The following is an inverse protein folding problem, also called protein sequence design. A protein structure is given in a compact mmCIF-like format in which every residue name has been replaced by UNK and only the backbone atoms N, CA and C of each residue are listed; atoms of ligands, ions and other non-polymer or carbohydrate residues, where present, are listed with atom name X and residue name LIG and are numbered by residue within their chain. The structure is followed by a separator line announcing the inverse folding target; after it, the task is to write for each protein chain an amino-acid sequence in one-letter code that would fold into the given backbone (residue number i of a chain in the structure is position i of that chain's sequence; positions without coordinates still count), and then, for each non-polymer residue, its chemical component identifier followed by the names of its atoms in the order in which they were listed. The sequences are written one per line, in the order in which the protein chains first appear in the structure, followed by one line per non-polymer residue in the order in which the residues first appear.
data_IF_745682199663
#
_entry.id   IF_745682199663
#
_cell.length_a   1.000
_cell.length_b   1.000
_cell.length_c   1.000
_cell.angle_alpha   90.00
_cell.angle_beta   90.00
_cell.angle_gamma   90.00
#
_symmetry.space_group_name_H-M   'P 1'
#
loop_
_entity.id
_entity.type
_entity.pdbx_description
1 polymer ?
#
# COMPACT_ATOMS: atom_id res chain seq x y z
N UNK A 1 -14.64 -7.91 7.63
CA UNK A 1 -13.49 -8.47 6.58
C UNK A 1 -13.32 -7.98 5.75
N UNK A 2 -12.28 -7.01 5.63
CA UNK A 2 -11.86 -6.36 5.06
C UNK A 2 -10.67 -6.88 3.61
N UNK A 3 -11.15 -7.25 2.40
CA UNK A 3 -10.28 -7.79 1.45
C UNK A 3 -9.01 -7.23 1.16
N UNK A 4 -8.03 -7.23 1.81
CA UNK A 4 -6.43 -6.56 1.80
C UNK A 4 -6.22 -6.76 -0.03
N UNK A 5 -6.36 -7.50 -0.53
CA UNK A 5 -6.13 -7.54 -1.96
C UNK A 5 -6.72 -6.42 -2.84
N UNK A 6 -6.38 -5.24 -2.70
CA UNK A 6 -6.49 -3.58 -2.99
C UNK A 6 -5.90 -3.63 -4.66
N UNK A 7 -6.16 -5.08 -5.33
CA UNK A 7 -5.99 -4.62 -7.03
C UNK A 7 -6.38 -6.08 -7.58
N UNK A 8 -7.02 -7.05 -6.99
CA UNK A 8 -7.42 -7.93 -7.76
C UNK A 8 -8.83 -7.88 -8.87
N UNK A 9 -9.09 -6.59 -9.33
CA UNK A 9 -10.69 -6.24 -10.36
C UNK A 9 -10.03 -5.64 -11.58
N UNK A 10 -8.81 -5.58 -11.88
CA UNK A 10 -8.00 -5.10 -12.62
C UNK A 10 -7.13 -5.56 -13.37
N UNK A 11 -6.66 -6.06 -14.57
CA UNK A 11 -5.18 -6.88 -15.00
C UNK A 11 -5.01 -5.93 -15.60
N UNK A 12 -3.51 -5.08 -15.39
CA UNK A 12 -3.00 -4.56 -16.30
C UNK A 12 -1.83 -4.88 -17.13
N UNK A 13 -2.12 -4.90 -18.45
CA UNK A 13 -1.83 -5.95 -19.63
C UNK A 13 -0.49 -5.11 -19.93
N UNK A 14 0.63 -4.82 -20.46
CA UNK A 14 1.48 -4.12 -20.86
C UNK A 14 1.42 -5.12 -22.55
N UNK A 15 1.29 -4.33 -23.92
CA UNK A 15 0.60 -4.31 -24.60
C UNK A 15 2.55 -3.77 -25.76
N UNK A 16 3.12 -4.86 -26.59
CA UNK A 16 4.15 -4.03 -27.61
C UNK A 16 3.04 -3.07 -28.64
N UNK A 17 2.32 -3.59 -29.15
CA UNK A 17 1.01 -3.16 -29.97
C UNK A 17 -0.11 -3.03 -29.54
N UNK A 18 -0.84 -2.11 -29.87
CA UNK A 18 -2.54 -2.41 -29.74
C UNK A 18 -3.29 -2.03 -31.63
N UNK A 19 -3.88 -3.18 -32.22
CA UNK A 19 -4.73 -3.11 -33.23
C UNK A 19 -5.93 -3.40 -32.83
N UNK A 20 -6.50 -1.95 -33.45
CA UNK A 20 -7.76 -2.04 -32.78
C UNK A 20 -8.99 -1.96 -34.16
N UNK A 21 -8.28 -2.16 -35.36
CA UNK A 21 -8.78 -2.03 -36.21
C UNK A 21 -8.71 -3.62 -37.08
N UNK A 22 -8.91 -4.48 -36.18
CA UNK A 22 -8.22 -5.98 -36.65
C UNK A 22 -9.42 -6.38 -37.53
N UNK A 23 -9.20 -6.92 -38.58
CA UNK A 23 -10.03 -7.73 -39.11
C UNK A 23 -10.58 -9.05 -38.53
N UNK A 24 -10.11 -9.55 -37.09
CA UNK A 24 -10.98 -11.44 -36.75
C UNK A 24 -12.07 -10.73 -36.36
N UNK A 25 -12.76 -11.89 -37.32
CA UNK A 25 -14.18 -12.29 -36.45
C UNK A 25 -13.92 -12.80 -34.91
N UNK A 26 -14.84 -11.85 -33.96
CA UNK A 26 -14.82 -11.72 -32.76
C UNK A 26 -15.84 -12.93 -33.00
N UNK A 27 -16.59 -13.00 -33.43
CA UNK A 27 -17.98 -14.02 -33.35
C UNK A 27 -17.18 -15.34 -33.26
N UNK A 28 -16.31 -16.04 -33.98
CA UNK A 28 -15.67 -17.04 -34.24
C UNK A 28 -14.90 -16.94 -32.57
N UNK A 29 -14.06 -16.41 -32.37
CA UNK A 29 -13.18 -16.25 -31.04
C UNK A 29 -13.96 -16.52 -30.20
N UNK A 30 -15.17 -15.91 -29.81
CA UNK A 30 -16.11 -16.16 -28.91
C UNK A 30 -16.56 -17.64 -29.10
N UNK A 31 -16.98 -18.20 -30.32
CA UNK A 31 -17.25 -19.27 -29.94
C UNK A 31 -16.19 -20.54 -29.46
N UNK A 32 -14.93 -20.02 -30.09
CA UNK A 32 -13.99 -21.15 -29.93
C UNK A 32 -13.80 -20.54 -28.41
N UNK A 33 -13.58 -19.86 -27.82
CA UNK A 33 -13.36 -19.64 -25.85
C UNK A 33 -14.52 -20.12 -25.80
N UNK A 34 -16.10 -20.64 -25.93
CA UNK A 34 -16.80 -20.92 -25.53
C UNK A 34 -16.66 -22.33 -25.18
N UNK A 35 -16.51 -23.57 -26.41
CA UNK A 35 -16.24 -24.68 -26.72
C UNK A 35 -15.03 -24.92 -25.52
N UNK A 36 -13.54 -23.96 -25.39
CA UNK A 36 -12.80 -24.21 -24.75
C UNK A 36 -12.89 -24.35 -23.32
N UNK A 37 -14.51 -23.15 -22.64
CA UNK A 37 -14.44 -23.02 -21.75
C UNK A 37 -15.57 -24.89 -21.24
N UNK A 38 -16.30 -25.33 -21.90
CA UNK A 38 -17.15 -26.08 -22.19
C UNK A 38 -16.18 -27.51 -21.56
N UNK A 39 -15.00 -27.29 -22.39
CA UNK A 39 -14.04 -28.31 -22.46
C UNK A 39 -12.94 -28.54 -21.17
N UNK A 40 -13.18 -27.64 -20.00
CA UNK A 40 -12.69 -27.08 -19.09
C UNK A 40 -11.53 -26.67 -18.66
N UNK A 41 -11.02 -26.32 -20.17
CA UNK A 41 -9.79 -25.13 -20.29
C UNK A 41 -9.33 -23.94 -19.36
N UNK A 42 -8.30 -23.71 -18.81
CA UNK A 42 -8.49 -22.69 -17.63
C UNK A 42 -8.49 -21.35 -18.08
N UNK A 43 -9.25 -20.39 -17.23
CA UNK A 43 -9.85 -19.31 -17.69
C UNK A 43 -9.42 -18.76 -16.53
N UNK A 44 -8.33 -18.74 -15.59
CA UNK A 44 -7.65 -18.14 -14.59
C UNK A 44 -6.49 -18.20 -14.80
N UNK A 45 -5.40 -17.10 -14.23
CA UNK A 45 -4.48 -16.93 -13.92
C UNK A 45 -3.25 -17.92 -13.21
N UNK A 46 -2.63 -18.83 -13.23
CA UNK A 46 -1.69 -19.50 -12.93
C UNK A 46 -0.84 -18.64 -11.60
N UNK A 47 -0.40 -19.50 -10.60
CA UNK A 47 0.39 -18.51 -9.78
C UNK A 47 1.97 -17.80 -9.73
N UNK A 48 1.86 -18.12 -10.85
CA UNK A 48 3.21 -17.66 -11.94
C UNK A 48 2.75 -16.67 -12.54
N UNK A 49 1.67 -16.43 -13.37
CA UNK A 49 0.68 -15.11 -13.94
C UNK A 49 0.29 -14.12 -13.18
N UNK A 50 -0.20 -15.07 -11.53
CA UNK A 50 -0.46 -13.85 -10.75
C UNK A 50 0.55 -12.80 -10.20
N UNK A 51 1.90 -13.55 -10.15
CA UNK A 51 3.05 -13.11 -9.61
C UNK A 51 3.37 -11.72 -10.67
N UNK A 52 3.90 -12.18 -12.11
CA UNK A 52 4.14 -11.30 -12.83
C UNK A 52 2.85 -10.18 -13.06
N UNK A 53 1.45 -10.12 -13.33
CA UNK A 53 0.25 -9.33 -13.03
C UNK A 53 0.70 -8.02 -11.55
N UNK A 54 1.52 -9.35 -10.78
CA UNK A 54 1.41 -7.78 -9.35
C UNK A 54 2.51 -7.16 -9.62
N UNK A 55 3.73 -7.35 -10.29
CA UNK A 55 4.84 -6.71 -10.32
C UNK A 55 4.16 -5.79 -11.41
N UNK A 56 3.53 -6.14 -12.33
CA UNK A 56 2.91 -4.96 -13.87
C UNK A 56 2.30 -3.55 -12.92
N UNK A 57 0.94 -4.41 -12.07
CA UNK A 57 0.06 -3.57 -11.55
C UNK A 57 1.26 -2.82 -10.09
N UNK A 58 2.05 -3.05 -9.67
CA UNK A 58 3.03 -2.80 -8.52
C UNK A 58 3.45 -1.11 -9.14
N UNK A 59 4.22 -1.36 -10.72
CA UNK A 59 4.54 0.18 -11.78
C UNK A 59 3.64 0.79 -11.91
N UNK A 60 2.12 0.48 -11.88
CA UNK A 60 1.22 1.42 -12.09
C UNK A 60 0.59 1.85 -10.73
N UNK A 61 0.85 1.43 -9.53
CA UNK A 61 0.41 2.03 -8.52
C UNK A 61 0.98 3.23 -8.45
N UNK A 62 0.10 4.44 -8.49
CA UNK A 62 0.04 5.76 -8.15
C UNK A 62 0.72 6.26 -6.93
N UNK A 63 1.62 6.64 -6.57
CA UNK A 63 2.24 6.87 -5.49
C UNK A 63 1.44 7.61 -4.77
N UNK A 64 0.95 7.63 -3.57
CA UNK A 64 -0.09 9.26 -3.44
C UNK A 64 0.74 9.95 -2.84
N UNK A 65 0.05 11.37 -2.79
CA UNK A 65 0.88 12.42 -1.83
C UNK A 65 1.08 11.84 -0.40
N UNK A 66 0.30 11.28 -0.01
CA UNK A 66 0.84 10.67 1.58
C UNK A 66 1.66 10.17 1.25
N UNK A 67 2.14 9.11 0.70
CA UNK A 67 3.49 8.23 0.40
C UNK A 67 4.94 8.79 0.35
N UNK A 68 4.54 9.72 -0.55
CA UNK A 68 5.62 10.52 -1.07
C UNK A 68 6.05 11.62 0.31
N UNK A 69 4.91 11.92 1.04
CA UNK A 69 5.25 13.03 2.26
C UNK A 69 6.02 12.51 3.49
N UNK A 70 5.34 10.98 3.39
CA UNK A 70 6.17 10.09 4.36
C UNK A 70 7.80 10.07 4.26
N UNK A 71 7.66 9.37 2.86
CA UNK A 71 9.03 9.13 2.33
C UNK A 71 10.29 10.64 2.41
N UNK A 72 9.39 11.72 2.59
CA UNK A 72 10.71 13.00 2.15
C UNK A 72 10.78 12.88 4.31
N UNK A 73 9.56 12.54 4.75
CA UNK A 73 9.91 13.17 5.93
C UNK A 73 10.12 12.10 7.35
N UNK A 74 10.66 10.84 6.79
CA UNK A 74 10.44 9.57 7.60
C UNK A 74 12.15 9.47 7.55
N UNK A 75 12.67 9.45 8.53
CA UNK A 75 14.30 9.25 9.03
C UNK A 75 14.30 7.59 9.53
N UNK A 76 14.60 7.00 9.44
CA UNK A 76 14.66 5.68 9.22
C UNK A 76 15.72 5.05 10.31
N UNK A 77 17.05 5.94 10.12
CA UNK A 77 18.00 6.04 10.80
C UNK A 77 18.06 7.38 12.52
N UNK A 78 16.84 7.57 12.40
CA UNK A 78 16.78 8.59 14.04
C UNK A 78 17.32 8.12 14.65
N UNK A 79 18.54 8.34 15.44
CA UNK A 79 18.49 8.59 16.84
C UNK A 79 17.75 8.22 17.50
N UNK A 80 16.22 9.69 17.65
CA UNK A 80 15.14 9.66 18.37
C UNK A 80 13.79 8.66 17.69
N UNK A 81 13.09 7.65 18.13
CA UNK A 81 11.99 7.31 18.11
C UNK A 81 10.85 7.88 19.14
N UNK A 82 9.79 8.29 18.28
CA UNK A 82 8.59 8.69 18.99
C UNK A 82 7.52 7.89 18.67
N UNK A 83 7.18 7.21 20.11
CA UNK A 83 5.82 6.71 19.46
C UNK A 83 4.45 7.58 19.20
N UNK A 84 4.29 6.89 17.92
CA UNK A 84 3.04 8.14 17.30
C UNK A 84 2.36 6.88 16.23
N UNK A 85 0.70 7.87 16.75
CA UNK A 85 -0.27 6.70 15.67
C UNK A 85 -0.10 7.52 14.29
N UNK A 86 -0.51 6.72 13.28
CA UNK A 86 -0.93 6.91 11.95
C UNK A 86 -1.50 8.87 11.88
N UNK A 87 -1.94 8.57 12.41
CA UNK A 87 -2.93 10.23 12.38
C UNK A 87 -1.91 11.38 13.11
N UNK A 88 -0.86 10.92 13.90
CA UNK A 88 0.19 11.87 14.83
C UNK A 88 1.10 12.18 13.57
N UNK A 89 1.64 11.08 13.04
CA UNK A 89 2.42 11.12 11.76
C UNK A 89 1.79 12.11 10.55
N UNK A 90 0.80 11.80 10.32
CA UNK A 90 0.00 12.79 9.30
C UNK A 90 0.23 14.17 9.69
N UNK A 91 -0.17 14.12 10.56
CA UNK A 91 -0.47 15.34 10.93
C UNK A 91 1.03 16.47 11.26
N UNK A 92 2.43 16.14 11.31
CA UNK A 92 3.15 16.54 11.29
C UNK A 92 3.99 16.29 10.34
N UNK A 93 3.77 15.33 9.22
CA UNK A 93 4.12 15.82 7.60
C UNK A 93 3.71 16.82 7.27
N UNK A 94 2.73 17.29 7.57
CA UNK A 94 1.80 18.66 6.82
C UNK A 94 0.40 17.67 6.43
N UNK A 95 -0.24 17.19 7.13
CA UNK A 95 -1.11 16.88 6.50
C UNK A 95 -2.72 16.84 7.71
N UNK A 96 -2.82 18.36 7.88
CA UNK A 96 -3.47 18.92 9.31
C UNK A 96 -4.86 18.12 9.74
N UNK A 97 -5.57 17.61 8.11
CA UNK A 97 -6.83 16.95 8.26
C UNK A 97 -7.14 15.72 7.62
N UNK A 98 -6.66 14.98 8.18
CA UNK A 98 -6.46 13.48 7.57
C UNK A 98 -7.99 13.06 7.79
N UNK A 99 -8.00 12.29 6.21
CA UNK A 99 -9.34 11.52 6.52
C UNK A 99 -9.12 10.29 6.48
N UNK A 100 -10.28 9.07 6.75
CA UNK A 100 -9.91 7.69 7.19
C UNK A 100 -9.44 7.16 5.94
N UNK A 101 -9.26 7.79 4.70
CA UNK A 101 -8.22 7.19 3.68
C UNK A 101 -6.75 7.22 3.63
N UNK A 102 -6.39 8.64 4.24
CA UNK A 102 -5.08 9.07 4.38
C UNK A 102 -4.95 8.18 5.87
N UNK A 103 -5.30 7.99 6.95
CA UNK A 103 -5.18 6.87 7.80
C UNK A 103 -4.86 5.28 7.69
N UNK A 104 -5.72 5.06 7.04
CA UNK A 104 -5.54 3.73 6.29
C UNK A 104 -4.05 3.06 5.18
N UNK A 105 -3.82 4.57 4.58
CA UNK A 105 -2.80 4.49 3.35
C UNK A 105 -1.46 4.41 4.35
N UNK A 106 -1.12 5.49 5.43
CA UNK A 106 -0.94 5.43 6.10
C UNK A 106 -0.11 4.65 7.25
N UNK A 107 -0.84 3.98 7.85
CA UNK A 107 -1.03 2.63 8.32
C UNK A 107 -0.70 1.34 7.69
N UNK A 108 -0.71 1.66 5.97
CA UNK A 108 -0.07 0.68 5.59
C UNK A 108 1.37 0.54 5.17
N UNK A 109 1.37 1.63 4.81
CA UNK A 109 3.32 2.32 4.74
C UNK A 109 3.88 2.07 5.79
N UNK A 110 3.53 2.31 7.22
CA UNK A 110 4.47 2.39 8.41
C UNK A 110 4.21 0.96 9.13
N UNK A 111 3.49 -0.07 8.49
CA UNK A 111 4.06 -1.26 8.95
C UNK A 111 4.49 -2.12 7.89
N UNK A 112 4.77 -1.59 6.50
CA UNK A 112 6.23 -1.82 5.83
C UNK A 112 7.37 -1.68 5.91
N UNK A 113 7.25 -0.07 6.57
CA UNK A 113 8.53 0.58 7.14
C UNK A 113 9.17 0.22 8.74
N UNK A 114 8.02 -0.02 9.39
CA UNK A 114 8.59 0.05 10.81
C UNK A 114 7.61 -1.55 11.55
N UNK A 115 7.31 -2.49 10.61
CA UNK A 115 6.10 -3.53 10.91
C UNK A 115 4.96 -3.40 11.54
N UNK A 116 4.49 -4.11 12.97
CA UNK A 116 3.53 -4.02 13.06
C UNK A 116 3.27 -3.42 14.52
N UNK A 117 2.01 -2.32 14.58
CA UNK A 117 2.06 -1.31 15.75
C UNK A 117 2.01 -1.93 17.32
N UNK A 118 2.93 -1.23 17.83
CA UNK A 118 2.73 -1.49 19.11
C UNK A 118 1.14 -0.67 20.35
N UNK A 119 0.62 -1.86 20.94
CA UNK A 119 -0.53 -0.93 21.69
C UNK A 119 -0.46 -0.58 22.92
N UNK A 120 -0.08 0.78 22.93
CA UNK A 120 0.63 2.10 24.13
C UNK A 120 -0.87 3.52 24.49
N UNK A 121 -0.80 3.35 25.46
CA UNK A 121 -2.28 3.89 26.24
C UNK A 121 -4.04 3.39 25.24
N UNK A 122 -3.57 2.33 25.28
CA UNK A 122 -5.28 2.28 24.62
C UNK A 122 -5.09 2.37 22.90
N UNK A 123 -4.01 3.25 22.68
CA UNK A 123 -3.92 3.11 20.66
C UNK A 123 -2.80 2.54 20.32
N UNK A 124 -3.31 2.24 18.78
CA UNK A 124 -1.94 1.90 17.97
C UNK A 124 -0.75 2.31 17.64
N UNK A 125 0.66 2.69 17.71
CA UNK A 125 1.76 3.28 17.92
C UNK A 125 2.22 2.84 17.18
N UNK A 126 3.57 3.51 16.15
CA UNK A 126 4.79 2.97 15.57
C UNK A 126 6.02 3.54 16.71
N UNK A 127 6.93 3.24 16.37
CA UNK A 127 8.51 4.17 16.48
C UNK A 127 8.79 4.67 15.54
N UNK A 128 8.09 5.96 15.36
CA UNK A 128 9.02 6.89 14.10
C UNK A 128 9.84 7.77 14.53
N UNK A 129 10.74 7.65 13.57
CA UNK A 129 11.69 9.24 13.37
C UNK A 129 11.72 9.74 12.38
N UNK A 130 11.73 11.01 12.43
CA UNK A 130 11.10 11.99 11.66
C UNK A 130 12.34 12.96 11.55
N UNK A 131 12.71 13.50 10.11
CA UNK A 131 13.63 14.35 9.89
C UNK A 131 13.38 15.37 10.65
N UNK A 132 14.18 16.16 11.46
CA UNK A 132 14.50 17.31 12.17
C UNK A 132 14.16 18.62 11.24
N UNK A 133 12.83 18.74 11.11
CA UNK A 133 12.49 20.09 10.58
C UNK A 133 12.13 21.14 11.75
N UNK A 134 12.81 21.79 12.97
CA UNK A 134 12.86 22.86 13.06
C UNK A 134 11.77 22.62 14.13
N UNK A 135 11.80 22.30 15.73
CA UNK A 135 11.01 23.33 16.57
C UNK A 135 9.61 22.13 17.68
N UNK A 136 10.44 21.20 17.44
CA UNK A 136 9.85 20.03 18.58
C UNK A 136 10.66 19.71 19.85
N UNK A 137 10.51 20.06 21.13
CA UNK A 137 11.04 19.50 22.36
C UNK A 137 10.25 17.81 22.17
N UNK A 138 10.64 17.06 22.82
CA UNK A 138 10.27 16.03 22.97
C UNK A 138 10.05 16.14 24.34
N UNK A 139 8.53 15.74 24.63
CA UNK A 139 8.21 15.10 26.43
C UNK A 139 8.76 14.07 26.69
N UNK A 140 9.82 13.86 27.06
CA UNK A 140 10.40 12.52 27.82
C UNK A 140 9.70 11.96 28.33
N UNK A 141 8.98 11.50 28.09
CA UNK A 141 8.33 10.18 28.86
C UNK A 141 9.12 8.88 29.38
N UNK A 142 9.53 9.33 30.66
CA UNK A 142 10.40 8.45 31.50
C UNK A 142 9.79 7.32 31.51
N UNK A 143 11.20 6.02 31.35
CA UNK A 143 11.00 4.22 31.10
C UNK A 143 10.73 3.82 32.52
N UNK A 144 10.09 4.47 33.15
CA UNK A 144 9.84 3.87 34.32
C UNK A 144 8.37 3.02 34.48
N UNK A 145 8.02 1.93 33.55
CA UNK A 145 6.82 1.26 33.82
C UNK A 145 7.15 -0.26 33.49
N UNK A 146 8.54 -1.09 33.58
CA UNK A 146 8.62 -2.24 33.54
C UNK A 146 7.79 -3.15 34.19
N UNK A 147 6.85 -3.22 34.01
CA UNK A 147 5.66 -4.29 35.11
C UNK A 147 5.28 -5.60 34.11
N UNK A 148 6.88 -6.70 34.64
CA UNK A 148 6.42 -8.10 34.31
C UNK A 148 5.22 -8.79 33.17
#
# INVERSE_FOLDING_TARGET
MVDTTGNSRWWTIAVERLDYQHDIDMQQVYAQLACDFDAGKQWWLTPEEEEQLAVVNAGHEVTSAVEERLRERIDLNANLLIYMTAIEVLRKIGINHPNNQHCREAGGILRKLYGQPKRVNGREKWKVGLTSDTGFQPVAMDDDDEVY
#
